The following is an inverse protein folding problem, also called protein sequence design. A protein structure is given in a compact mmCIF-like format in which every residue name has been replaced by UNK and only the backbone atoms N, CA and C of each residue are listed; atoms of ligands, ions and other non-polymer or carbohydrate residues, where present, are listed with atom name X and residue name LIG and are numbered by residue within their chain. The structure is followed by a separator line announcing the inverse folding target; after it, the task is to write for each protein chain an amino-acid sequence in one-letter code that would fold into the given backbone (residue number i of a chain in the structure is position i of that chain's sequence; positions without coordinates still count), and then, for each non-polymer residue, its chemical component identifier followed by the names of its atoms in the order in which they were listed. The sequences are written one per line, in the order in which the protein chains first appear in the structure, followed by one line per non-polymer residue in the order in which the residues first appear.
data_IF_118509925733
#
_entry.id   IF_118509925733
#
_cell.length_a   1.000
_cell.length_b   1.000
_cell.length_c   1.000
_cell.angle_alpha   90.00
_cell.angle_beta   90.00
_cell.angle_gamma   90.00
#
_symmetry.space_group_name_H-M   'P 1'
#
loop_
_entity.id
_entity.type
_entity.pdbx_description
1 polymer ?
#
# COMPACT_ATOMS: atom_id res chain seq x y z
N UNK A 1 22.83 25.26 -29.67
CA UNK A 1 22.20 24.61 -29.54
C UNK A 1 22.69 23.39 -28.85
N UNK A 2 20.98 23.70 -27.49
CA UNK A 2 21.17 22.45 -26.56
C UNK A 2 20.38 21.73 -26.08
N UNK A 3 20.22 20.14 -26.39
CA UNK A 3 19.39 19.46 -26.46
C UNK A 3 18.98 19.21 -24.80
N UNK A 4 17.79 19.27 -24.48
CA UNK A 4 17.08 19.15 -23.35
C UNK A 4 17.09 17.84 -22.85
N UNK A 5 17.70 17.27 -21.74
CA UNK A 5 17.57 16.25 -20.94
C UNK A 5 16.05 15.61 -20.62
N UNK A 6 15.74 14.47 -21.62
CA UNK A 6 14.62 13.62 -21.25
C UNK A 6 14.45 12.89 -19.52
N UNK A 7 12.97 13.65 -19.26
CA UNK A 7 12.82 13.26 -17.53
C UNK A 7 12.70 11.69 -17.79
N UNK A 8 14.07 11.19 -16.64
CA UNK A 8 13.81 9.43 -16.62
C UNK A 8 12.40 9.21 -15.61
N UNK A 9 12.31 7.70 -15.97
CA UNK A 9 10.79 7.23 -15.47
C UNK A 9 11.15 7.29 -14.02
N UNK A 10 9.92 8.20 -13.22
CA UNK A 10 9.51 8.71 -12.53
C UNK A 10 8.69 7.30 -11.51
N UNK A 11 9.62 6.23 -10.52
CA UNK A 11 8.75 5.57 -9.79
C UNK A 11 7.24 6.12 -8.93
N UNK A 12 6.35 6.00 -9.95
CA UNK A 12 5.24 6.66 -9.27
C UNK A 12 5.05 6.25 -8.02
N UNK A 13 4.62 7.18 -6.83
CA UNK A 13 4.43 6.38 -5.98
C UNK A 13 3.35 5.81 -5.60
N UNK A 14 3.00 4.94 -5.00
CA UNK A 14 1.60 4.22 -4.99
C UNK A 14 1.05 5.04 -3.48
N UNK A 15 0.27 5.76 -4.38
CA UNK A 15 -1.07 6.79 -3.99
C UNK A 15 -1.90 6.24 -3.10
N UNK A 16 -1.58 5.98 -1.87
CA UNK A 16 -2.89 5.22 -1.15
C UNK A 16 -4.38 6.30 -0.71
N UNK A 17 -5.30 5.77 -1.17
CA UNK A 17 -6.03 6.81 -0.62
C UNK A 17 -6.92 6.65 0.91
N UNK A 18 -7.69 7.59 1.42
CA UNK A 18 -8.40 7.03 2.30
C UNK A 18 -9.40 7.49 2.70
N UNK A 19 -10.90 6.77 3.01
CA UNK A 19 -11.87 7.37 3.12
C UNK A 19 -13.00 6.39 3.73
N UNK A 20 -13.17 6.97 4.84
CA UNK A 20 -14.25 6.70 6.12
C UNK A 20 -13.80 5.02 6.66
N UNK A 21 -12.14 4.94 7.06
CA UNK A 21 -11.62 4.04 7.75
C UNK A 21 -10.75 2.61 7.17
N UNK A 22 -11.60 2.60 5.58
CA UNK A 22 -11.24 2.36 4.47
C UNK A 22 -10.09 2.74 3.38
N UNK A 23 -9.11 1.63 3.38
CA UNK A 23 -7.67 1.85 2.37
C UNK A 23 -7.86 1.47 1.40
N UNK A 24 -7.79 2.16 0.19
CA UNK A 24 -7.86 1.92 -1.21
C UNK A 24 -6.51 2.63 -1.93
N UNK A 25 -6.40 2.18 -2.95
CA UNK A 25 -5.46 2.38 -3.96
C UNK A 25 -5.68 2.86 -5.00
N UNK A 26 -6.32 2.87 -5.37
CA UNK A 26 -7.53 3.49 -6.59
C UNK A 26 -8.96 3.42 -7.16
N UNK A 27 -9.38 4.48 -7.31
CA UNK A 27 -11.15 4.45 -7.24
C UNK A 27 -11.39 5.03 -9.09
N UNK A 28 -11.96 3.83 -9.83
CA UNK A 28 -12.50 4.55 -10.85
C UNK A 28 -13.45 4.24 -11.23
N UNK A 29 -14.80 5.02 -11.71
CA UNK A 29 -16.25 4.66 -11.47
C UNK A 29 -16.76 4.36 -10.63
N UNK A 30 -17.02 3.15 -10.49
CA UNK A 30 -17.92 2.01 -9.45
C UNK A 30 -16.43 0.87 -8.77
N UNK A 31 -15.52 0.96 -9.73
CA UNK A 31 -14.57 -0.07 -8.83
C UNK A 31 -13.52 0.42 -8.22
N UNK A 32 -13.50 0.31 -7.19
CA UNK A 32 -12.82 0.53 -5.89
C UNK A 32 -11.54 -0.86 -5.92
N UNK A 33 -10.42 -0.54 -5.74
CA UNK A 33 -9.11 -1.28 -5.03
C UNK A 33 -9.25 -0.95 -3.50
N UNK A 34 -10.10 -1.78 -2.98
CA UNK A 34 -9.53 -1.23 -1.68
C UNK A 34 -8.54 -2.24 -0.96
N UNK A 35 -7.42 -1.86 -0.34
CA UNK A 35 -6.92 -2.46 0.50
C UNK A 35 -7.05 -3.44 1.46
N UNK A 36 -6.38 -4.73 2.18
CA UNK A 36 -6.80 -5.06 3.05
C UNK A 36 -5.88 -6.21 4.13
N UNK A 37 -5.53 -6.88 5.31
CA UNK A 37 -4.23 -7.42 5.50
C UNK A 37 -4.95 -8.64 6.00
N UNK A 38 -4.06 -9.83 5.90
CA UNK A 38 -4.80 -11.12 6.05
C UNK A 38 -3.89 -10.95 7.64
N UNK A 39 -4.70 -12.17 8.40
CA UNK A 39 -4.46 -12.74 9.47
C UNK A 39 -3.27 -13.21 9.52
N UNK A 40 -1.70 -13.18 8.98
CA UNK A 40 -0.70 -12.74 9.09
C UNK A 40 0.31 -11.43 8.76
N UNK A 41 -0.63 -10.60 8.98
CA UNK A 41 -0.10 -8.97 8.65
C UNK A 41 0.36 -8.57 7.07
N UNK A 42 0.30 -10.07 5.90
CA UNK A 42 0.18 -9.36 4.90
C UNK A 42 -0.73 -8.42 3.99
N UNK A 43 -0.47 -7.21 3.48
CA UNK A 43 -0.92 -6.40 2.79
C UNK A 43 -1.52 -7.24 1.22
N UNK A 44 -2.50 -6.80 0.88
CA UNK A 44 -3.44 -7.87 -0.59
C UNK A 44 -4.44 -6.28 -1.24
N UNK A 45 -4.75 -6.73 -2.14
CA UNK A 45 -5.98 -6.09 -2.37
C UNK A 45 -7.17 -6.26 -3.43
N UNK A 46 -8.14 -5.64 -3.16
CA UNK A 46 -9.29 -6.81 -4.06
C UNK A 46 -9.65 -5.70 -4.97
N UNK A 47 -10.33 -5.62 -6.30
CA UNK A 47 -10.71 -4.69 -7.23
C UNK A 47 -11.91 -4.95 -6.94
N UNK A 48 -13.52 -3.91 -7.07
CA UNK A 48 -14.60 -3.70 -7.01
C UNK A 48 -15.61 -4.40 -5.98
N UNK A 49 -16.46 -4.72 -6.07
CA UNK A 49 -17.45 -5.08 -5.10
C UNK A 49 -17.14 -6.49 -4.78
N UNK A 50 -15.80 -7.34 -5.27
CA UNK A 50 -15.29 -8.34 -4.31
C UNK A 50 -14.88 -8.20 -3.11
N UNK A 51 -16.10 -9.06 -2.25
CA UNK A 51 -15.33 -8.93 -0.54
C UNK A 51 -13.70 -9.40 -0.70
N UNK A 52 -13.67 -9.20 0.61
CA UNK A 52 -11.86 -9.60 0.77
C UNK A 52 -11.66 -11.38 0.60
N UNK A 53 -10.60 -11.52 0.34
CA UNK A 53 -10.59 -13.06 1.18
C UNK A 53 -11.27 -13.64 2.55
N UNK A 54 -10.85 -14.40 2.85
CA UNK A 54 -11.05 -15.35 4.02
C UNK A 54 -10.42 -15.02 4.84
N UNK A 55 -10.24 -14.56 6.13
CA UNK A 55 -9.56 -14.13 7.05
C UNK A 55 -8.54 -12.72 6.94
N UNK A 56 -8.97 -12.14 6.27
CA UNK A 56 -8.87 -10.88 5.88
C UNK A 56 -9.26 -10.01 6.65
N UNK A 57 -8.70 -8.48 6.88
CA UNK A 57 -9.09 -7.18 7.53
C UNK A 57 -8.97 -5.96 6.75
N UNK A 58 -10.14 -5.21 6.37
CA UNK A 58 -10.04 -4.03 5.97
C UNK A 58 -9.99 -2.91 6.66
N UNK A 59 -9.39 -2.98 7.82
CA UNK A 59 -10.28 -1.83 9.11
C UNK A 59 -9.89 -2.37 10.49
N UNK A 60 -9.60 -2.46 11.26
CA UNK A 60 -8.17 -0.74 11.81
C UNK A 60 -7.62 -0.37 10.96
N UNK A 61 -7.51 0.48 10.40
CA UNK A 61 -6.43 1.40 9.59
C UNK A 61 -6.52 2.89 10.35
N UNK A 62 -5.66 3.09 10.55
CA UNK A 62 -5.30 4.55 11.40
C UNK A 62 -4.52 5.24 10.50
N UNK A 63 -4.03 6.67 10.73
CA UNK A 63 -3.71 7.78 10.25
C UNK A 63 -3.27 8.58 11.57
N UNK A 64 -1.89 8.64 11.49
CA UNK A 64 -1.31 10.03 11.88
C UNK A 64 -1.81 11.19 11.49
N UNK A 65 -2.41 12.01 11.97
CA UNK A 65 -3.07 13.77 11.39
C UNK A 65 -1.65 14.42 11.38
N UNK A 66 -0.90 14.68 12.27
CA UNK A 66 0.60 15.40 12.04
C UNK A 66 1.48 14.92 10.72
N UNK A 67 1.76 13.37 10.75
CA UNK A 67 2.97 12.83 9.65
C UNK A 67 2.10 12.16 8.33
N UNK A 68 0.77 11.54 8.15
CA UNK A 68 -0.06 11.00 7.57
C UNK A 68 0.19 9.54 7.32
N UNK A 69 0.93 9.29 8.99
CA UNK A 69 1.62 7.43 8.53
C UNK A 69 0.20 6.56 8.69
N UNK A 70 0.55 5.78 7.95
CA UNK A 70 -0.48 5.10 8.04
C UNK A 70 -0.04 3.69 9.12
N UNK A 71 -0.93 3.67 10.30
CA UNK A 71 -0.59 2.24 10.97
C UNK A 71 -2.02 1.03 11.02
N UNK A 72 -1.76 0.12 11.35
CA UNK A 72 -3.04 -1.49 10.97
C UNK A 72 -2.83 -1.65 12.59
N UNK A 73 -3.43 -1.96 13.41
CA UNK A 73 -3.89 -2.34 14.72
C UNK A 73 -2.54 -2.21 15.52
N UNK A 74 -2.23 -0.77 15.31
CA UNK A 74 -0.68 -0.56 16.39
C UNK A 74 0.21 -0.89 15.53
N UNK A 75 0.20 -1.58 14.74
CA UNK A 75 1.42 -2.28 14.03
C UNK A 75 1.87 -1.08 12.26
N UNK A 76 3.57 -1.03 12.61
CA UNK A 76 4.03 -0.60 11.78
C UNK A 76 4.37 -1.45 9.92
N UNK A 77 4.10 -0.35 9.06
CA UNK A 77 4.83 -1.45 8.14
C UNK A 77 6.00 -2.10 8.01
N UNK A 78 6.30 -3.42 7.37
CA UNK A 78 7.78 -3.49 7.09
C UNK A 78 7.79 -4.38 5.54
N UNK A 79 8.67 -3.45 4.65
CA UNK A 79 8.86 -4.57 3.38
C UNK A 79 9.91 -5.58 3.26
N UNK A 80 9.22 -6.78 3.65
CA UNK A 80 10.03 -7.92 3.48
C UNK A 80 10.23 -8.25 1.89
N UNK A 81 11.46 -9.39 1.37
CA UNK A 81 11.64 -9.83 0.33
C UNK A 81 11.05 -11.14 -0.22
N UNK A 82 10.43 -10.87 -1.56
CA UNK A 82 9.45 -12.20 -1.92
C UNK A 82 10.77 -13.26 -1.80
N UNK A 83 11.67 -13.07 -2.32
CA UNK A 83 12.67 -14.27 -2.62
C UNK A 83 12.42 -14.87 -3.95
N UNK A 84 11.43 -14.49 -4.73
CA UNK A 84 10.81 -15.03 -5.70
C UNK A 84 12.09 -15.05 -6.97
N UNK A 85 12.17 -12.88 -6.93
CA UNK A 85 12.28 -12.08 -8.03
C UNK A 85 13.27 -11.09 -7.03
N UNK A 86 14.68 -10.35 -7.64
CA UNK A 86 14.94 -9.57 -7.29
C UNK A 86 14.60 -8.46 -7.14
N UNK A 87 14.78 -7.65 -5.86
CA UNK A 87 14.23 -6.00 -5.75
C UNK A 87 12.58 -6.17 -5.62
N UNK A 88 11.89 -7.48 -5.66
CA UNK A 88 10.83 -7.79 -5.20
C UNK A 88 10.17 -8.03 -3.61
N UNK A 89 9.75 -7.08 -3.53
CA UNK A 89 9.18 -7.23 -2.09
C UNK A 89 7.37 -7.21 -1.57
N UNK A 90 6.98 -8.03 -0.72
CA UNK A 90 5.70 -7.84 0.17
C UNK A 90 5.52 -6.80 1.05
N UNK A 91 4.71 -6.17 1.21
CA UNK A 91 4.42 -5.27 2.97
C UNK A 91 3.37 -6.13 3.27
N UNK A 92 4.01 -5.80 4.68
CA UNK A 92 3.52 -6.29 6.09
C UNK A 92 2.78 -5.52 6.64
N UNK A 93 1.86 -5.37 7.55
CA UNK A 93 2.05 -4.66 8.63
C UNK A 93 1.68 -5.72 10.01
N UNK A 94 3.00 -5.70 10.73
CA UNK A 94 3.28 -6.54 11.70
C UNK A 94 4.59 -5.67 12.68
N UNK A 95 4.10 -6.42 14.28
CA UNK A 95 4.94 -5.95 15.10
C UNK A 95 5.75 -7.09 15.04
N UNK A 96 6.66 -8.21 14.57
CA UNK A 96 6.79 -9.31 14.34
C UNK A 96 7.94 -8.86 13.34
N UNK A 97 9.48 -9.30 14.39
CA UNK A 97 11.05 -8.97 13.37
C UNK A 97 10.70 -9.63 12.56
N UNK A 98 10.25 -10.77 11.98
CA UNK A 98 10.32 -12.06 10.70
C UNK A 98 8.78 -12.05 9.97
N UNK A 99 8.52 -10.95 9.58
CA UNK A 99 6.96 -11.35 9.19
C UNK A 99 6.86 -13.00 8.12
N UNK A 100 5.95 -13.22 8.87
CA UNK A 100 5.95 -14.48 8.01
C UNK A 100 7.42 -15.47 7.63
N UNK A 101 8.23 -15.71 8.89
CA UNK A 101 9.75 -16.22 8.69
C UNK A 101 10.57 -15.71 7.53
N UNK A 102 10.17 -14.36 6.74
CA UNK A 102 10.82 -13.49 5.86
C UNK A 102 12.01 -13.31 6.56
N UNK A 103 13.00 -13.20 6.06
CA UNK A 103 14.41 -12.28 6.62
C UNK A 103 14.40 -11.29 5.76
N UNK A 104 15.30 -10.66 5.85
CA UNK A 104 15.94 -9.38 5.47
C UNK A 104 14.98 -8.53 5.34
N UNK A 105 13.87 -8.21 6.08
CA UNK A 105 12.91 -7.30 5.61
C UNK A 105 13.45 -5.62 6.34
N UNK A 106 12.80 -4.77 5.81
CA UNK A 106 13.45 -3.54 5.90
C UNK A 106 11.75 -2.45 6.92
N UNK A 107 12.37 -1.76 8.15
CA UNK A 107 11.35 -1.16 8.26
C UNK A 107 10.43 -0.28 7.16
N UNK A 108 9.65 0.57 6.70
CA UNK A 108 8.78 1.02 5.74
C UNK A 108 7.84 2.03 6.30
N UNK A 109 8.18 3.27 5.88
CA UNK A 109 6.75 3.93 6.37
C UNK A 109 5.80 4.12 5.05
N UNK A 110 4.47 3.92 5.26
CA UNK A 110 3.50 4.01 4.17
C UNK A 110 2.65 5.55 5.11
N UNK A 111 2.84 6.58 3.89
CA UNK A 111 2.37 8.15 3.82
C UNK A 111 0.44 7.80 3.14
N UNK A 112 -0.44 8.47 3.82
CA UNK A 112 -1.39 8.87 3.03
C UNK A 112 -1.25 9.77 2.52
N UNK A 113 -1.72 10.53 1.69
CA UNK A 113 -2.19 11.72 1.17
C UNK A 113 -3.56 11.92 0.18
N UNK A 114 -4.04 12.97 1.42
CA UNK A 114 -5.08 13.73 0.72
C UNK A 114 -5.08 14.21 -0.53
N UNK A 115 -5.78 14.00 -1.51
CA UNK A 115 -6.15 14.35 -2.67
C UNK A 115 -7.00 14.89 -2.83
N UNK A 116 -7.55 16.20 -3.04
CA UNK A 116 -9.13 16.61 -3.89
C UNK A 116 -9.45 15.88 -4.95
N UNK A 117 -8.65 15.77 -5.68
CA UNK A 117 -8.92 15.09 -7.22
C UNK A 117 -8.08 13.64 -7.22
N UNK A 118 -9.06 12.34 -7.80
CA UNK A 118 -8.70 11.15 -7.45
C UNK A 118 -7.62 11.11 -9.26
N UNK A 119 -6.23 10.27 -8.98
CA UNK A 119 -5.53 10.67 -10.04
C UNK A 119 -6.10 9.64 -11.27
N UNK A 120 -6.25 10.11 -12.29
CA UNK A 120 -6.81 9.21 -13.27
C UNK A 120 -5.85 8.39 -13.61
N UNK A 121 -5.32 7.12 -13.74
CA UNK A 121 -4.17 6.30 -13.39
C UNK A 121 -5.10 5.93 -14.93
N UNK A 122 -4.37 6.40 -16.09
CA UNK A 122 -4.46 5.64 -17.92
C UNK A 122 -3.34 4.70 -17.31
N UNK A 123 -3.60 3.38 -17.70
CA UNK A 123 -1.78 2.35 -17.37
C UNK A 123 -1.55 2.41 -18.53
N UNK A 124 -0.63 2.62 -19.50
CA UNK A 124 -0.20 2.94 -20.58
C UNK A 124 0.77 1.12 -20.62
#
# INVERSE_FOLDING_TARGET
MQAEPRPTSEQAPLEQFFNSGTLSLNQVGLCIEMLYVDQHGSVGYTTGNVGAPPHTERDPFNIDPTTGYVTFNDCSAEACPTGAEKDHYTLWFTNDNNASQQKDCVDSIVQAYYTPYRPSCTYN
#
